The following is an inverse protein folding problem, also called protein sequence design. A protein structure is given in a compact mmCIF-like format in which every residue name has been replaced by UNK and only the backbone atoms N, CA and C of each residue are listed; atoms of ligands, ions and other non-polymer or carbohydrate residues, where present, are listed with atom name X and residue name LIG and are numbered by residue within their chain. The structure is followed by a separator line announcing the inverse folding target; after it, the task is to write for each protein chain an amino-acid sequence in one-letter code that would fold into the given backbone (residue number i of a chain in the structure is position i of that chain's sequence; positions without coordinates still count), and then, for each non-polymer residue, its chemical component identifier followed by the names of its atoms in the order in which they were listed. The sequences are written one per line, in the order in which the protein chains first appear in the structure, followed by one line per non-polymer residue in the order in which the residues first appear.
data_IF_621656565243
#
_entry.id   IF_621656565243
#
_cell.length_a   1.000
_cell.length_b   1.000
_cell.length_c   1.000
_cell.angle_alpha   90.00
_cell.angle_beta   90.00
_cell.angle_gamma   90.00
#
_symmetry.space_group_name_H-M   'P 1'
#
loop_
_entity.id
_entity.type
_entity.pdbx_description
1 polymer ?
#
# COMPACT_ATOMS: atom_id res chain seq x y z
N UNK A 1 -1.21 8.20 -7.05
CA UNK A 1 0.00 9.22 -7.47
C UNK A 1 -0.05 10.15 -5.92
N UNK A 2 -1.38 10.34 -5.28
CA UNK A 2 -1.30 10.92 -4.25
C UNK A 2 -1.63 10.14 -3.28
N UNK A 3 -1.29 8.74 -2.67
CA UNK A 3 -1.21 7.74 -1.60
C UNK A 3 0.89 7.51 -1.91
N UNK A 4 0.92 7.77 -3.07
CA UNK A 4 2.22 7.40 -2.70
C UNK A 4 3.02 8.60 -2.39
N UNK A 5 2.94 9.90 -2.69
CA UNK A 5 3.15 10.72 -2.51
C UNK A 5 2.89 11.05 -0.79
N UNK A 6 1.66 10.78 -0.08
CA UNK A 6 1.24 10.82 1.36
C UNK A 6 2.86 9.47 2.10
N UNK A 7 3.09 8.75 1.41
CA UNK A 7 3.43 7.25 1.67
C UNK A 7 4.78 7.98 2.09
N UNK A 8 5.33 8.63 1.05
CA UNK A 8 7.01 9.06 0.91
C UNK A 8 7.07 10.55 2.46
N UNK A 9 5.68 11.30 2.06
CA UNK A 9 5.80 12.54 3.00
C UNK A 9 5.87 12.14 4.82
N UNK A 10 5.46 10.91 4.69
CA UNK A 10 4.85 10.64 6.15
C UNK A 10 6.22 9.48 6.67
N UNK A 11 6.59 8.54 6.01
CA UNK A 11 7.88 7.82 5.96
C UNK A 11 9.29 8.17 5.88
N UNK A 12 9.30 9.28 5.13
CA UNK A 12 10.39 9.64 4.16
C UNK A 12 10.53 11.23 4.13
N UNK A 13 10.40 11.69 5.00
CA UNK A 13 9.75 13.50 4.49
C UNK A 13 11.12 14.22 3.87
N UNK A 14 12.23 13.83 4.38
CA UNK A 14 13.55 13.78 3.82
C UNK A 14 13.72 14.09 2.29
N UNK A 15 12.97 12.83 1.71
CA UNK A 15 12.60 12.07 0.57
C UNK A 15 11.82 12.83 0.20
N UNK A 16 10.67 13.59 0.53
CA UNK A 16 9.30 14.04 -0.34
C UNK A 16 9.67 15.33 -0.34
N UNK A 17 10.50 15.97 0.23
CA UNK A 17 10.82 17.21 0.08
C UNK A 17 12.17 17.65 -1.40
N UNK A 18 13.08 16.44 -1.38
CA UNK A 18 13.72 16.33 -2.20
C UNK A 18 13.29 15.89 -3.61
N UNK A 19 11.91 14.85 -3.42
CA UNK A 19 11.64 14.52 -4.91
C UNK A 19 10.46 14.44 -4.97
N UNK A 20 9.28 15.43 -4.39
CA UNK A 20 7.97 16.15 -4.67
C UNK A 20 8.10 17.14 -4.97
N UNK A 21 7.78 18.05 -5.38
CA UNK A 21 7.11 19.18 -6.28
C UNK A 21 5.72 19.87 -5.61
N UNK A 22 5.04 21.03 -5.29
CA UNK A 22 4.23 21.45 -5.16
C UNK A 22 4.13 22.06 -6.29
N UNK A 23 3.09 22.00 -7.14
CA UNK A 23 3.20 22.71 -8.85
C UNK A 23 2.33 23.59 -8.50
N UNK A 24 2.40 25.03 -9.73
CA UNK A 24 2.33 26.41 -9.84
C UNK A 24 0.58 26.55 -9.74
N UNK A 25 0.45 27.76 -8.69
CA UNK A 25 -1.03 28.37 -8.62
C UNK A 25 -1.30 29.39 -10.38
N UNK A 26 -0.27 29.12 -10.88
CA UNK A 26 -0.55 30.45 -12.29
C UNK A 26 -0.85 29.19 -13.75
N UNK A 27 -1.79 29.64 -14.14
CA UNK A 27 -3.05 29.10 -14.97
C UNK A 27 -1.83 28.40 -16.21
N UNK A 28 -1.35 27.31 -16.22
CA UNK A 28 -0.66 26.88 -17.37
C UNK A 28 -0.77 27.68 -18.58
N UNK A 29 -2.04 28.31 -19.29
CA UNK A 29 -1.70 28.83 -20.55
C UNK A 29 -1.07 30.20 -20.27
N UNK A 30 -0.94 30.96 -19.03
CA UNK A 30 0.03 32.11 -19.10
C UNK A 30 0.79 31.80 -19.64
N UNK A 31 1.95 33.04 -20.26
CA UNK A 31 3.16 32.84 -19.87
C UNK A 31 4.58 32.74 -18.84
N UNK A 32 3.47 32.98 -17.84
CA UNK A 32 4.45 33.13 -16.21
C UNK A 32 4.29 31.79 -15.95
N UNK A 33 2.94 31.24 -16.28
CA UNK A 33 2.43 29.66 -15.80
C UNK A 33 2.67 28.72 -16.87
N UNK A 34 3.04 29.08 -17.94
CA UNK A 34 4.13 28.12 -18.85
C UNK A 34 5.89 28.01 -18.35
N UNK A 35 6.35 29.33 -17.96
CA UNK A 35 7.61 29.98 -17.65
C UNK A 35 7.71 28.63 -16.21
N UNK A 36 6.79 29.08 -14.73
CA UNK A 36 6.70 27.84 -13.76
C UNK A 36 6.50 26.68 -14.00
N UNK A 37 6.15 26.15 -14.85
CA UNK A 37 5.56 24.47 -15.25
C UNK A 37 7.28 23.84 -15.88
N UNK A 38 7.55 24.93 -16.86
CA UNK A 38 8.75 24.47 -17.69
C UNK A 38 10.32 24.25 -16.37
N UNK A 39 10.59 25.26 -15.53
CA UNK A 39 11.03 25.50 -14.38
C UNK A 39 11.29 24.13 -13.25
N UNK A 40 9.78 23.45 -12.72
CA UNK A 40 9.81 22.35 -12.21
C UNK A 40 9.85 21.69 -12.94
N UNK A 41 9.61 21.49 -14.58
CA UNK A 41 9.92 20.00 -15.28
C UNK A 41 11.29 20.05 -15.33
N UNK A 42 12.03 20.82 -14.77
CA UNK A 42 13.66 20.51 -15.17
C UNK A 42 14.27 20.52 -13.94
N UNK A 43 13.66 19.75 -12.43
CA UNK A 43 14.27 19.75 -11.44
C UNK A 43 13.05 18.52 -10.87
N UNK A 44 12.10 18.05 -11.36
CA UNK A 44 11.24 17.16 -10.95
C UNK A 44 10.60 16.55 -12.37
N UNK A 45 10.67 15.23 -12.25
CA UNK A 45 9.72 14.45 -13.31
C UNK A 45 7.91 14.92 -13.02
N UNK A 46 7.60 14.80 -14.06
CA UNK A 46 5.97 15.02 -14.74
C UNK A 46 4.93 14.49 -12.90
N UNK A 47 5.43 13.01 -13.15
CA UNK A 47 5.09 12.24 -12.00
C UNK A 47 4.69 12.61 -10.39
N UNK A 48 6.10 13.46 -10.50
CA UNK A 48 6.27 14.20 -9.31
C UNK A 48 6.10 15.43 -8.63
N UNK A 49 5.35 16.11 -9.49
CA UNK A 49 5.11 17.38 -9.24
C UNK A 49 3.28 17.10 -9.66
N UNK A 50 3.05 17.58 -8.09
CA UNK A 50 1.57 17.61 -7.57
C UNK A 50 0.80 19.04 -7.90
N UNK A 51 -0.28 18.66 -7.87
CA UNK A 51 -0.96 20.15 -8.55
C UNK A 51 -0.77 20.62 -6.27
N UNK A 52 -1.23 22.13 -6.65
CA UNK A 52 -1.03 22.53 -4.98
C UNK A 52 -2.04 21.80 -4.25
N UNK A 53 -2.98 21.91 -4.57
CA UNK A 53 -4.75 21.20 -3.60
C UNK A 53 -4.09 19.82 -3.02
N UNK A 54 -3.29 18.67 -4.26
CA UNK A 54 -2.91 18.00 -3.68
C UNK A 54 -1.69 17.57 -2.68
N UNK A 55 -0.83 18.66 -3.49
CA UNK A 55 0.32 18.67 -2.16
C UNK A 55 0.06 19.28 -0.94
N UNK A 56 -1.03 20.44 -0.67
CA UNK A 56 -1.38 20.64 0.49
C UNK A 56 -2.69 19.52 1.25
N UNK A 57 -2.73 19.35 0.48
CA UNK A 57 -3.77 17.58 1.03
C UNK A 57 -3.21 16.77 1.51
N UNK A 58 -1.52 16.10 0.87
CA UNK A 58 -0.95 15.24 1.58
C UNK A 58 0.19 15.63 2.46
N UNK A 59 0.06 17.23 2.64
CA UNK A 59 1.03 17.61 4.02
C UNK A 59 0.00 17.29 5.10
N UNK A 60 -1.59 18.29 5.01
CA UNK A 60 -2.12 17.75 6.06
C UNK A 60 -2.51 16.43 6.19
N UNK A 61 -2.58 15.35 5.61
CA UNK A 61 -2.64 14.10 6.25
C UNK A 61 -1.58 13.54 6.69
N UNK A 62 -0.10 13.70 6.19
CA UNK A 62 0.94 13.50 7.28
C UNK A 62 0.75 14.02 8.63
N UNK A 63 0.60 15.24 8.34
CA UNK A 63 0.36 16.26 9.97
C UNK A 63 -0.68 15.48 11.24
N UNK A 64 -1.50 15.17 10.33
CA UNK A 64 -2.60 14.41 10.91
C UNK A 64 -2.27 13.19 11.27
N UNK A 65 -1.81 12.37 10.92
CA UNK A 65 -0.71 11.14 11.27
C UNK A 65 0.04 11.18 12.00
N UNK A 66 0.71 12.05 12.37
CA UNK A 66 2.19 12.12 13.21
C UNK A 66 1.62 12.88 14.55
N UNK A 67 0.74 13.46 14.06
CA UNK A 67 -0.16 14.25 15.63
C UNK A 67 -0.94 13.70 16.25
N UNK A 68 -1.32 12.45 15.55
CA UNK A 68 -2.41 11.36 16.24
C UNK A 68 -1.36 10.52 17.16
N UNK A 69 -1.96 10.63 18.54
CA UNK A 69 -1.29 10.29 19.93
C UNK A 69 -0.90 8.60 19.61
N UNK A 70 -1.57 7.85 19.06
CA UNK A 70 -1.04 6.19 18.95
C UNK A 70 -0.35 5.90 17.43
N UNK A 71 -0.65 6.55 16.07
CA UNK A 71 -0.09 6.85 14.78
C UNK A 71 1.10 7.22 14.99
N UNK A 72 1.17 8.00 15.77
CA UNK A 72 2.84 8.87 16.03
C UNK A 72 3.56 8.06 16.72
N UNK A 73 3.32 7.62 18.23
CA UNK A 73 3.69 6.98 18.97
C UNK A 73 4.42 5.56 18.51
N UNK A 74 2.98 4.83 17.80
CA UNK A 74 3.85 3.88 16.40
C UNK A 74 4.81 3.46 15.97
N UNK A 75 4.85 5.05 15.03
CA UNK A 75 5.80 5.30 14.25
C UNK A 75 7.34 5.80 14.88
N UNK A 76 7.68 6.16 16.01
CA UNK A 76 8.34 6.44 16.65
C UNK A 76 9.85 5.88 16.54
N UNK A 77 10.50 6.46 16.16
CA UNK A 77 11.93 5.91 15.59
C UNK A 77 12.01 4.09 14.57
N UNK A 78 10.62 4.16 14.26
CA UNK A 78 10.52 3.12 13.08
C UNK A 78 11.17 3.40 11.68
N UNK A 79 12.19 1.69 11.36
CA UNK A 79 12.76 1.62 10.49
C UNK A 79 11.68 2.07 9.36
N UNK A 80 11.58 2.51 8.38
CA UNK A 80 10.64 2.80 7.15
C UNK A 80 11.23 2.22 5.65
N UNK A 81 9.80 2.15 4.76
CA UNK A 81 10.59 1.18 3.39
C UNK A 81 11.67 0.31 3.57
N UNK A 82 11.19 -0.62 4.45
CA UNK A 82 12.03 -1.70 4.92
C UNK A 82 12.10 -2.64 3.88
N UNK A 83 13.17 -2.93 2.74
CA UNK A 83 12.77 -4.13 1.87
C UNK A 83 13.22 -5.89 2.76
N UNK A 84 12.41 -6.88 2.76
CA UNK A 84 12.27 -8.32 3.03
C UNK A 84 12.40 -9.16 2.27
N UNK A 85 13.86 -9.98 2.29
CA UNK A 85 13.90 -11.16 1.31
C UNK A 85 13.79 -12.50 1.79
N UNK A 86 13.22 -13.32 1.51
CA UNK A 86 13.15 -14.53 2.32
C UNK A 86 13.00 -15.40 1.46
N UNK A 87 13.00 -16.94 1.61
CA UNK A 87 12.73 -18.26 0.54
C UNK A 87 11.24 -18.90 1.80
N UNK A 88 10.64 -19.20 1.24
CA UNK A 88 9.36 -20.04 1.41
C UNK A 88 9.73 -20.90 1.97
N UNK A 89 9.71 -21.84 3.16
CA UNK A 89 10.21 -23.05 3.55
C UNK A 89 9.41 -23.94 2.69
N UNK A 90 8.07 -24.08 2.35
CA UNK A 90 7.61 -24.93 2.25
C UNK A 90 7.72 -25.11 0.12
N UNK A 91 7.22 -24.05 -0.39
CA UNK A 91 7.67 -24.14 -1.78
C UNK A 91 9.17 -23.96 -2.29
N UNK A 92 10.05 -23.39 -1.44
CA UNK A 92 11.16 -23.19 -2.07
C UNK A 92 10.89 -21.66 -2.86
N UNK A 93 9.91 -20.58 -3.18
CA UNK A 93 9.97 -19.90 -3.83
C UNK A 93 10.40 -18.39 -2.94
N UNK A 94 11.41 -17.94 -4.23
CA UNK A 94 12.10 -16.69 -3.25
C UNK A 94 11.05 -15.64 -3.24
N UNK A 95 10.71 -14.98 -2.45
CA UNK A 95 9.59 -14.02 -1.99
C UNK A 95 10.32 -12.41 -1.14
N UNK A 96 9.70 -11.61 -1.83
CA UNK A 96 10.13 -10.15 -1.32
C UNK A 96 8.83 -9.13 -1.05
N UNK A 97 9.28 -8.34 0.23
CA UNK A 97 7.97 -7.35 0.79
C UNK A 97 8.56 -6.00 0.96
N UNK A 98 8.25 -5.06 0.73
CA UNK A 98 8.45 -3.61 1.16
C UNK A 98 7.76 -3.25 2.38
N UNK A 99 7.92 -2.88 3.15
CA UNK A 99 7.44 -2.98 5.01
C UNK A 99 7.18 -1.56 4.67
N UNK A 100 6.39 -0.63 4.95
CA UNK A 100 5.96 0.90 4.89
C UNK A 100 6.82 0.94 6.69
N UNK A 101 6.69 0.39 7.95
CA UNK A 101 7.85 0.92 8.76
C UNK A 101 8.03 -0.49 9.60
N UNK A 102 8.80 -0.87 10.19
CA UNK A 102 9.35 -1.47 10.92
C UNK A 102 9.61 -1.00 12.15
N UNK A 103 8.81 -1.03 13.46
CA UNK A 103 9.29 -0.50 14.58
C UNK A 103 10.38 -1.20 15.21
N UNK A 104 10.83 -0.31 16.29
CA UNK A 104 12.24 -0.66 16.77
C UNK A 104 11.90 -2.34 18.05
N UNK A 105 10.96 -1.73 18.31
CA UNK A 105 10.27 -3.02 19.37
C UNK A 105 9.82 -4.33 19.00
N UNK A 106 10.39 -5.34 18.62
CA UNK A 106 9.81 -6.68 18.27
C UNK A 106 8.38 -7.01 18.65
N UNK A 107 7.86 -7.30 17.88
CA UNK A 107 6.18 -8.32 17.77
C UNK A 107 5.28 -7.50 16.87
N UNK A 108 5.47 -6.24 16.07
CA UNK A 108 4.33 -6.15 14.79
C UNK A 108 5.02 -5.32 14.02
N UNK A 109 4.53 -4.83 12.89
CA UNK A 109 4.26 -3.98 11.87
C UNK A 109 3.84 -3.01 11.55
N UNK A 110 3.76 -2.14 10.80
CA UNK A 110 3.52 -1.20 10.47
C UNK A 110 2.65 -0.49 9.17
N UNK A 111 1.61 -0.05 8.59
CA UNK A 111 1.30 0.04 7.17
C UNK A 111 0.18 0.75 6.94
N UNK A 112 1.04 1.86 5.77
CA UNK A 112 0.20 3.11 6.04
C UNK A 112 -1.09 3.42 4.71
N UNK A 113 -1.78 3.71 5.21
CA UNK A 113 -3.25 3.90 4.31
C UNK A 113 -4.20 4.82 4.16
N UNK A 114 -3.96 5.40 2.76
CA UNK A 114 -4.87 6.27 2.74
C UNK A 114 -5.99 6.32 1.96
N UNK A 115 -7.59 6.49 2.64
CA UNK A 115 -8.59 6.22 2.28
C UNK A 115 -9.38 7.33 2.04
N UNK A 116 -10.87 6.71 1.99
CA UNK A 116 -12.05 7.73 1.61
C UNK A 116 -12.75 7.91 2.65
N UNK A 117 -12.93 6.36 3.64
CA UNK A 117 -13.31 6.62 4.74
C UNK A 117 -12.61 5.66 5.78
N UNK A 118 -12.14 6.02 7.04
CA UNK A 118 -11.56 5.24 7.98
C UNK A 118 -12.28 4.72 9.00
N UNK A 119 -13.62 4.68 8.86
CA UNK A 119 -14.49 4.30 9.63
C UNK A 119 -13.93 2.59 9.89
N UNK A 120 -14.48 1.90 11.07
CA UNK A 120 -14.42 0.37 11.51
C UNK A 120 -15.35 -0.24 10.26
N UNK A 121 -16.48 0.12 9.73
CA UNK A 121 -17.40 -0.10 8.71
C UNK A 121 -17.18 -0.32 7.88
N UNK A 122 -16.15 0.65 7.28
CA UNK A 122 -15.63 1.15 5.98
C UNK A 122 -14.83 -0.09 5.50
N UNK A 123 -12.98 -0.03 7.04
CA UNK A 123 -12.23 -0.67 7.13
C UNK A 123 -12.52 -1.99 6.94
N UNK A 124 -13.71 -2.98 7.98
CA UNK A 124 -13.83 -4.26 8.02
C UNK A 124 -14.13 -4.40 6.30
N UNK A 125 -15.10 -3.81 5.28
CA UNK A 125 -15.21 -4.05 3.90
C UNK A 125 -13.28 -4.14 3.33
N UNK A 126 -13.07 -3.38 3.33
CA UNK A 126 -11.87 -2.62 2.68
C UNK A 126 -10.48 -3.96 2.91
N UNK A 127 -10.70 -4.44 3.77
CA UNK A 127 -9.40 -5.40 4.30
C UNK A 127 -10.22 -6.73 3.29
N UNK A 128 -11.05 -7.26 3.37
CA UNK A 128 -11.47 -8.41 2.73
C UNK A 128 -11.19 -7.81 1.14
N UNK A 129 -11.83 -6.62 0.37
CA UNK A 129 -11.92 -6.36 -0.81
C UNK A 129 -10.27 -5.94 -1.23
N UNK A 130 -9.56 -5.53 -0.67
CA UNK A 130 -8.02 -4.97 -1.54
C UNK A 130 -7.25 -6.03 -0.74
N UNK A 131 -7.67 -7.16 -0.03
CA UNK A 131 -7.12 -8.53 0.50
C UNK A 131 -5.54 -8.17 1.52
N UNK A 132 -5.77 -6.52 2.44
CA UNK A 132 -5.03 -6.42 3.30
C UNK A 132 -4.60 -7.57 4.37
N UNK A 133 -5.35 -8.56 4.59
CA UNK A 133 -5.66 -9.72 5.51
C UNK A 133 -4.54 -10.44 5.03
N UNK A 134 -4.43 -10.03 3.51
CA UNK A 134 -3.54 -11.45 3.00
C UNK A 134 -1.84 -10.40 2.40
N UNK A 135 -1.54 -9.50 2.62
CA UNK A 135 -1.11 -8.06 2.65
C UNK A 135 -0.39 -8.58 3.79
N UNK A 136 -1.10 -8.68 5.15
CA UNK A 136 -0.17 -8.38 6.27
C UNK A 136 0.57 -9.63 6.62
N UNK A 137 -0.33 -10.84 6.50
CA UNK A 137 0.33 -12.47 6.16
C UNK A 137 1.47 -12.19 5.81
N UNK A 138 1.92 -11.75 4.42
CA UNK A 138 3.22 -12.00 3.32
C UNK A 138 3.87 -11.16 4.07
N UNK A 139 3.53 -9.49 4.68
CA UNK A 139 4.59 -8.92 5.19
C UNK A 139 5.04 -9.45 6.36
N UNK A 140 4.52 -10.17 7.45
CA UNK A 140 4.88 -10.72 8.89
C UNK A 140 5.84 -12.37 8.24
N UNK A 141 5.42 -13.06 6.84
CA UNK A 141 6.09 -13.99 6.36
C UNK A 141 7.36 -14.33 7.21
N UNK A 142 8.51 -13.34 6.82
CA UNK A 142 9.96 -12.95 7.15
C UNK A 142 10.37 -13.11 7.93
N UNK A 143 9.26 -13.07 9.36
CA UNK A 143 9.46 -12.48 10.60
C UNK A 143 8.81 -13.90 11.66
N UNK A 144 10.40 -14.48 12.85
CA UNK A 144 9.53 -15.44 13.92
C UNK A 144 9.07 -14.20 14.89
N UNK A 145 9.06 -12.96 15.26
CA UNK A 145 9.07 -12.39 16.49
C UNK A 145 7.43 -11.35 16.04
N UNK A 146 7.10 -11.34 14.98
CA UNK A 146 6.57 -9.56 14.65
C UNK A 146 5.39 -10.49 13.96
N UNK A 147 4.22 -10.37 14.92
CA UNK A 147 3.06 -11.04 14.34
C UNK A 147 2.04 -10.34 14.31
N UNK A 148 1.76 -9.21 14.90
CA UNK A 148 1.15 -8.36 15.07
C UNK A 148 1.52 -7.33 13.39
N UNK A 149 -0.16 -6.90 13.03
CA UNK A 149 -0.24 -5.66 11.87
C UNK A 149 -0.60 -4.70 12.18
N UNK A 150 -0.41 -3.52 12.30
CA UNK A 150 -1.12 -2.56 12.58
C UNK A 150 -1.26 -1.50 11.15
N UNK A 151 -2.85 -1.22 10.68
CA UNK A 151 -2.29 -0.60 9.41
C UNK A 151 -3.61 1.15 10.35
N UNK A 152 -2.71 1.95 9.79
CA UNK A 152 -2.63 3.71 9.99
C UNK A 152 -3.36 3.73 8.89
N UNK A 153 -4.92 4.41 9.06
CA UNK A 153 -5.51 4.74 7.86
C UNK A 153 -5.82 6.46 8.07
N UNK A 154 -5.41 6.98 7.34
CA UNK A 154 -5.95 8.21 7.33
C UNK A 154 -6.81 8.52 5.79
N UNK A 155 -8.09 9.60 6.30
CA UNK A 155 -8.56 10.21 4.96
C UNK A 155 -8.06 11.14 4.21
N UNK A 156 -8.38 10.87 3.46
CA UNK A 156 -7.81 12.40 2.12
C UNK A 156 -8.84 13.43 1.99
N UNK A 157 -9.64 13.38 2.80
CA UNK A 157 -10.60 14.78 2.73
C UNK A 157 -11.10 15.08 4.56
N UNK A 158 -10.80 16.81 4.72
CA UNK A 158 -10.72 17.55 6.04
C UNK A 158 -11.87 16.64 6.66
N UNK A 159 -11.73 16.38 7.56
CA UNK A 159 -10.35 16.57 9.02
C UNK A 159 -9.34 16.26 8.84
N UNK A 160 -9.19 15.03 7.79
CA UNK A 160 -8.21 14.35 7.96
C UNK A 160 -7.73 12.59 8.47
N UNK A 161 -9.33 12.69 9.14
CA UNK A 161 -9.21 11.50 10.49
C UNK A 161 -8.40 10.59 9.80
N UNK A 162 -7.73 10.29 11.26
CA UNK A 162 -6.83 9.20 11.21
C UNK A 162 -7.48 7.58 11.92
N UNK A 163 -7.73 6.67 11.59
CA UNK A 163 -8.19 5.14 12.55
C UNK A 163 -6.52 4.72 12.22
N UNK A 164 -6.72 3.99 13.34
CA UNK A 164 -5.30 2.74 13.66
C UNK A 164 -6.04 1.50 13.99
N UNK A 165 -5.27 0.67 13.34
CA UNK A 165 -6.17 -0.70 13.16
C UNK A 165 -5.10 -1.77 13.51
N UNK A 166 -5.97 -3.19 14.49
CA UNK A 166 -5.01 -4.36 14.51
C UNK A 166 -5.21 -5.29 13.82
N UNK A 167 -4.79 -6.12 13.07
CA UNK A 167 -5.61 -6.70 12.24
C UNK A 167 -5.65 -8.48 12.95
N UNK A 168 -6.79 -8.64 13.09
CA UNK A 168 -7.07 -9.67 14.06
C UNK A 168 -6.86 -10.70 13.70
N UNK A 169 -6.30 -11.79 14.93
CA UNK A 169 -5.66 -13.18 14.18
C UNK A 169 -6.47 -13.82 13.32
N UNK A 170 -8.14 -14.01 13.75
CA UNK A 170 -8.51 -14.54 12.89
C UNK A 170 -8.56 -14.25 11.11
N UNK A 171 -8.37 -13.31 10.98
CA UNK A 171 -8.13 -12.09 9.30
C UNK A 171 -6.46 -13.04 8.96
N UNK A 172 -5.47 -13.00 10.01
CA UNK A 172 -3.95 -13.37 9.86
C UNK A 172 -3.89 -14.50 9.53
N UNK A 173 -4.86 -15.65 10.13
CA UNK A 173 -4.62 -17.23 10.09
C UNK A 173 -5.27 -17.49 8.44
N UNK A 174 -6.23 -16.48 8.12
CA UNK A 174 -6.79 -17.04 6.71
C UNK A 174 -6.36 -16.44 5.76
N UNK A 175 -5.64 -14.74 5.90
CA UNK A 175 -4.71 -14.23 5.14
C UNK A 175 -3.09 -15.93 5.12
N UNK A 176 -2.85 -16.21 5.93
CA UNK A 176 -1.08 -17.05 5.91
C UNK A 176 -1.79 -18.52 4.85
N UNK A 177 -3.21 -19.20 5.12
CA UNK A 177 -3.54 -20.30 4.57
C UNK A 177 -3.32 -19.39 3.05
N UNK A 178 -4.55 -18.95 2.93
CA UNK A 178 -4.39 -18.43 0.91
C UNK A 178 -3.30 -17.79 0.60
N UNK A 179 -2.24 -17.05 1.19
CA UNK A 179 -1.19 -16.85 0.79
C UNK A 179 -0.01 -18.38 0.61
N UNK A 180 0.07 -19.46 1.42
CA UNK A 180 -0.09 -20.22 1.47
C UNK A 180 -0.16 -21.49 0.28
N UNK A 181 -1.65 -21.21 0.16
CA UNK A 181 -2.57 -21.55 -1.41
C UNK A 181 -1.36 -20.98 -2.61
N UNK A 182 -1.59 -19.70 -2.65
CA UNK A 182 -0.94 -19.19 -3.72
C UNK A 182 0.16 -19.22 -4.04
N UNK A 183 0.89 -19.79 -3.20
CA UNK A 183 2.56 -19.74 -3.15
C UNK A 183 2.25 -21.28 -3.73
N UNK A 184 1.80 -21.99 -3.43
CA UNK A 184 1.84 -23.74 -3.73
C UNK A 184 1.51 -23.82 -4.96
N UNK A 185 0.32 -22.97 -5.59
CA UNK A 185 0.05 -22.89 -7.16
C UNK A 185 0.96 -22.56 -8.08
N UNK A 186 1.32 -21.47 -7.51
CA UNK A 186 2.56 -20.79 -8.37
C UNK A 186 3.96 -21.91 -8.41
N UNK A 187 4.26 -22.54 -7.46
CA UNK A 187 5.29 -23.75 -7.30
C UNK A 187 4.57 -24.69 -8.87
N UNK A 188 3.62 -25.05 -8.30
CA UNK A 188 3.31 -26.19 -9.50
C UNK A 188 2.91 -25.61 -10.88
N UNK A 189 3.06 -24.32 -11.22
CA UNK A 189 2.52 -23.82 -12.26
C UNK A 189 4.43 -23.64 -12.81
N UNK A 190 5.27 -23.34 -11.93
CA UNK A 190 6.46 -23.08 -12.22
C UNK A 190 7.01 -24.51 -12.86
N UNK A 191 6.87 -25.18 -12.08
CA UNK A 191 7.35 -27.00 -12.25
C UNK A 191 6.38 -27.08 -13.79
N UNK A 192 5.25 -27.05 -14.09
CA UNK A 192 4.61 -27.45 -14.93
C UNK A 192 5.12 -26.67 -16.50
N UNK A 193 5.37 -25.08 -16.27
CA UNK A 193 5.48 -24.30 -17.54
C UNK A 193 7.02 -23.40 -17.29
N UNK A 194 7.72 -24.06 -16.22
CA UNK A 194 8.94 -22.81 -16.51
C UNK A 194 8.07 -21.40 -15.99
N UNK A 195 9.96 -20.56 -15.21
CA UNK A 195 9.67 -18.97 -15.15
C UNK A 195 8.96 -18.76 -16.41
N UNK A 196 9.48 -19.01 -17.54
CA UNK A 196 9.49 -18.13 -18.76
C UNK A 196 8.85 -19.07 -19.66
N UNK A 197 8.17 -19.68 -19.49
CA UNK A 197 6.95 -20.47 -20.53
C UNK A 197 5.69 -19.87 -20.80
N UNK A 198 5.50 -20.41 -21.78
CA UNK A 198 3.65 -19.96 -22.01
C UNK A 198 2.79 -20.64 -20.97
N UNK A 199 2.67 -19.71 -20.17
CA UNK A 199 1.31 -20.09 -19.35
C UNK A 199 -0.35 -20.33 -20.15
N UNK A 200 -0.56 -21.73 -19.82
CA UNK A 200 -2.32 -21.56 -20.09
C UNK A 200 -3.13 -20.33 -19.69
N UNK A 201 -3.87 -19.59 -20.89
CA UNK A 201 -4.50 -18.79 -20.62
C UNK A 201 -6.43 -19.35 -20.78
N UNK A 202 -7.51 -18.65 -21.13
CA UNK A 202 -8.69 -19.53 -21.06
C UNK A 202 -8.48 -20.44 -22.25
N UNK A 203 -9.60 -21.05 -22.57
CA UNK A 203 -9.71 -22.59 -23.27
C UNK A 203 -9.84 -21.57 -24.43
N UNK A 204 -9.71 -21.70 -25.86
CA UNK A 204 -9.85 -20.80 -27.11
C UNK A 204 -11.29 -21.81 -27.85
N UNK A 205 -12.35 -21.49 -26.47
CA UNK A 205 -13.65 -21.52 -27.40
C UNK A 205 -14.45 -20.98 -26.59
N UNK A 206 -15.76 -21.03 -27.24
CA UNK A 206 -17.11 -20.49 -26.91
C UNK A 206 -17.50 -20.96 -25.72
N UNK A 207 -17.67 -19.86 -24.64
CA UNK A 207 -18.13 -20.23 -23.52
C UNK A 207 -19.54 -19.78 -23.17
N UNK A 208 -20.54 -20.80 -22.81
CA UNK A 208 -21.70 -20.37 -22.44
C UNK A 208 -21.76 -19.73 -21.18
N UNK A 209 -22.54 -18.44 -20.95
CA UNK A 209 -22.52 -17.70 -19.71
C UNK A 209 -24.01 -17.49 -19.24
N UNK A 210 -23.88 -17.63 -18.07
CA UNK A 210 -25.44 -17.35 -17.31
C UNK A 210 -25.52 -16.34 -16.37
N UNK A 211 -26.68 -16.23 -15.85
CA UNK A 211 -26.23 -15.53 -14.81
C UNK A 211 -25.79 -15.95 -13.57
N UNK A 212 -25.15 -15.14 -12.92
CA UNK A 212 -24.83 -15.98 -11.43
C UNK A 212 -25.56 -16.33 -10.52
N UNK A 213 -26.12 -17.28 -9.19
CA UNK A 213 -26.90 -17.72 -8.93
C UNK A 213 -27.47 -17.09 -7.97
N UNK A 214 -27.03 -16.06 -7.20
CA UNK A 214 -27.80 -15.12 -6.65
C UNK A 214 -28.73 -13.58 -7.38
N UNK A 215 -28.88 -13.99 -8.59
CA UNK A 215 -29.31 -12.83 -9.78
C UNK A 215 -30.50 -13.89 -10.18
N UNK A 216 -30.24 -14.80 -10.43
CA UNK A 216 -31.67 -16.12 -10.75
C UNK A 216 -32.38 -16.29 -9.68
N UNK A 217 -33.58 -15.74 -10.27
CA UNK A 217 -34.86 -15.63 -9.34
C UNK A 217 -36.38 -16.66 -9.76
#
# INVERSE_FOLDING_TARGET
RLGSAFHVATLEPEKFDKFWARGSELKGTTKEGKAAKKELSMQFSPDKILKPADYDTVCSMRDSVLGHSVAGELLEGAKTEVVAIWKDETTGISCKAKIDALPKDDGYLLDLKSTVDASPEHMAKAIHNFGYYRQSAWYTSPFQTRSDFYMICCEKKSPFAVAVYLVSDSAMRQGHHEVQELLSRWAECIEAFGHDGDWPGYEEVVHEIGLPSWAQR
#
